data_IF_316952667820
#
_entry.id   IF_316952667820
#
_cell.length_a   1.000
_cell.length_b   1.000
_cell.length_c   1.000
_cell.angle_alpha   90.00
_cell.angle_beta   90.00
_cell.angle_gamma   90.00
#
_symmetry.space_group_name_H-M   'P 1'
#
loop_
_entity.id
_entity.type
_entity.pdbx_description
1 polymer ?
#
# COMPACT_ATOMS: atom_id res chain seq x y z
N UNK A 1 12.98 8.11 3.11
CA UNK A 1 14.91 6.94 3.92
C UNK A 1 14.91 7.98 5.06
N UNK A 2 15.58 9.16 4.96
CA UNK A 2 16.36 9.85 5.92
C UNK A 2 15.18 10.42 7.18
N UNK A 3 13.51 10.28 7.22
CA UNK A 3 12.70 10.69 7.75
C UNK A 3 12.57 9.63 8.77
N UNK A 4 13.17 8.10 7.91
CA UNK A 4 12.71 6.55 9.11
C UNK A 4 13.42 6.57 9.53
N UNK A 5 15.00 6.74 9.13
CA UNK A 5 16.47 6.85 10.16
C UNK A 5 16.53 7.63 11.04
N UNK A 6 16.01 9.21 10.56
CA UNK A 6 15.80 9.62 11.66
C UNK A 6 15.22 9.37 13.47
N UNK A 7 13.96 8.68 12.85
CA UNK A 7 12.91 7.91 13.65
C UNK A 7 13.95 6.86 14.75
N UNK A 8 14.31 5.90 13.95
CA UNK A 8 14.71 5.09 14.62
C UNK A 8 16.02 5.19 15.22
N UNK A 9 16.63 6.51 15.40
CA UNK A 9 18.14 6.79 15.94
C UNK A 9 17.34 7.19 16.92
N UNK A 10 16.10 8.13 17.17
CA UNK A 10 15.58 9.10 17.96
C UNK A 10 14.86 7.52 19.14
N UNK A 11 14.75 6.55 18.23
CA UNK A 11 14.17 5.13 19.14
C UNK A 11 14.95 4.39 19.83
N UNK A 12 16.58 4.28 19.62
CA UNK A 12 17.17 3.68 19.65
C UNK A 12 17.39 2.38 19.48
N UNK A 13 16.96 1.93 17.77
CA UNK A 13 16.70 0.65 16.82
C UNK A 13 16.10 -0.52 17.84
N UNK A 14 14.74 -0.01 17.99
CA UNK A 14 14.47 -1.20 19.01
C UNK A 14 14.19 -2.54 18.02
N UNK A 15 13.92 -3.71 18.66
CA UNK A 15 14.02 -4.94 17.92
C UNK A 15 13.14 -4.98 16.88
N UNK A 16 13.08 -5.57 15.55
CA UNK A 16 12.45 -5.99 15.09
C UNK A 16 11.35 -7.10 15.01
N UNK A 17 9.96 -7.21 14.83
CA UNK A 17 8.78 -8.11 14.37
C UNK A 17 9.85 -8.78 13.60
N UNK A 18 9.45 -10.48 14.43
CA UNK A 18 9.75 -11.98 13.24
C UNK A 18 7.87 -11.68 12.49
N UNK A 19 8.11 -12.38 11.68
CA UNK A 19 7.12 -12.69 10.59
C UNK A 19 5.94 -13.18 11.63
N UNK A 20 6.25 -14.27 12.71
CA UNK A 20 5.25 -15.15 13.37
C UNK A 20 4.49 -14.00 14.66
N UNK A 21 5.49 -12.95 14.54
CA UNK A 21 4.69 -11.86 15.45
C UNK A 21 3.59 -11.29 14.93
N UNK A 22 3.98 -10.52 13.66
CA UNK A 22 2.79 -9.81 13.08
C UNK A 22 2.22 -10.64 12.04
N UNK A 23 2.25 -11.81 11.57
CA UNK A 23 2.00 -12.64 10.79
C UNK A 23 1.52 -11.89 9.30
N UNK A 24 0.68 -11.75 8.86
CA UNK A 24 -0.40 -11.12 8.20
C UNK A 24 0.23 -9.51 7.74
N UNK A 25 0.70 -8.92 8.44
CA UNK A 25 0.74 -7.47 8.59
C UNK A 25 2.51 -7.62 8.34
N UNK A 26 3.26 -8.60 9.01
CA UNK A 26 4.52 -8.59 8.23
C UNK A 26 4.52 -8.72 6.47
N UNK A 27 3.83 -9.49 6.27
CA UNK A 27 3.51 -9.28 4.60
C UNK A 27 2.89 -8.41 3.80
N UNK A 28 2.63 -7.30 4.45
CA UNK A 28 2.03 -5.95 3.93
C UNK A 28 2.80 -5.24 4.50
N UNK A 29 3.71 -5.10 5.40
CA UNK A 29 5.06 -3.99 5.36
C UNK A 29 6.50 -4.66 4.13
N UNK A 30 6.03 -5.93 3.88
CA UNK A 30 7.24 -6.51 3.10
C UNK A 30 6.81 -6.10 1.62
N UNK A 31 5.31 -5.62 1.13
CA UNK A 31 4.89 -5.50 0.24
C UNK A 31 5.23 -4.00 -0.22
N UNK A 32 4.77 -3.51 1.28
CA UNK A 32 5.53 -1.96 0.53
C UNK A 32 6.78 -1.42 0.80
N UNK A 33 7.72 -2.39 1.31
CA UNK A 33 8.98 -2.02 1.36
C UNK A 33 9.31 -2.31 -0.44
N UNK A 34 9.03 -4.02 -1.07
CA UNK A 34 9.15 -4.13 -2.42
C UNK A 34 8.85 -2.66 -3.04
N UNK A 35 7.54 -2.35 -3.21
CA UNK A 35 7.01 -1.28 -3.84
C UNK A 35 7.61 0.08 -3.83
N UNK A 36 8.55 0.39 -2.79
CA UNK A 36 8.94 1.72 -2.25
C UNK A 36 10.67 1.08 -3.30
N UNK A 37 11.11 0.32 -3.10
CA UNK A 37 12.47 0.00 -3.64
C UNK A 37 13.08 0.29 -5.22
N UNK A 38 11.90 -0.76 -5.72
CA UNK A 38 11.82 -0.99 -7.30
C UNK A 38 11.35 0.28 -7.98
N UNK A 39 11.70 0.39 -9.30
CA UNK A 39 11.08 0.89 -10.13
C UNK A 39 9.58 -0.25 -10.60
N UNK A 40 8.69 0.83 -10.58
CA UNK A 40 7.38 -0.05 -10.92
C UNK A 40 7.05 -0.19 -11.90
N UNK A 41 6.42 -1.38 -12.72
CA UNK A 41 5.93 -1.84 -14.06
C UNK A 41 4.31 -1.17 -13.86
N UNK A 42 3.61 -0.81 -15.32
CA UNK A 42 2.87 -0.39 -15.16
C UNK A 42 2.13 -2.03 -15.19
N UNK A 43 0.81 -1.61 -14.38
CA UNK A 43 -0.09 -2.87 -14.39
C UNK A 43 0.81 -4.04 -12.89
N UNK A 44 1.60 -2.94 -12.49
CA UNK A 44 1.94 -3.80 -11.25
C UNK A 44 0.37 -4.42 -10.41
N UNK A 45 0.06 -5.31 -9.36
CA UNK A 45 -0.97 -5.75 -8.91
C UNK A 45 -0.97 -4.93 -7.65
N UNK A 46 -1.69 -3.88 -6.88
CA UNK A 46 -1.94 -3.02 -6.15
C UNK A 46 -1.77 -4.27 -4.73
N UNK A 47 -2.40 -3.85 -3.50
CA UNK A 47 -2.64 -5.01 -2.49
C UNK A 47 -4.19 -4.20 -2.09
N UNK A 48 -4.76 -5.58 -1.39
CA UNK A 48 -6.26 -5.30 -0.86
C UNK A 48 -5.95 -6.02 0.18
N UNK A 49 -6.23 -5.20 1.49
CA UNK A 49 -6.40 -5.68 2.71
C UNK A 49 -7.42 -5.69 3.14
N UNK A 50 -8.17 -7.35 4.08
CA UNK A 50 -9.46 -7.17 4.15
C UNK A 50 -9.65 -7.79 5.20
N UNK A 51 -10.95 -7.38 6.28
CA UNK A 51 -10.63 -8.19 7.42
C UNK A 51 -11.68 -7.28 8.32
N UNK A 52 -12.00 -8.26 9.33
CA UNK A 52 -12.82 -7.99 10.71
C UNK A 52 -13.10 -6.48 11.15
N UNK A 53 -13.83 -5.40 11.54
CA UNK A 53 -13.18 -4.34 11.86
C UNK A 53 -12.18 -4.23 13.07
N UNK A 54 -11.49 -3.78 13.40
CA UNK A 54 -10.50 -3.90 14.61
C UNK A 54 -9.64 -4.85 14.20
N UNK A 55 -9.56 -5.30 13.19
CA UNK A 55 -8.37 -6.27 12.29
C UNK A 55 -6.70 -5.28 12.42
N UNK A 56 -7.18 -4.39 12.98
CA UNK A 56 -5.46 -3.35 12.77
C UNK A 56 -5.54 -2.74 11.13
N UNK A 57 -6.33 -2.81 10.58
CA UNK A 57 -5.90 -2.32 9.16
C UNK A 57 -5.44 -0.93 8.67
N UNK A 58 -6.11 0.14 9.18
CA UNK A 58 -5.87 1.24 9.20
C UNK A 58 -5.13 1.65 10.19
N UNK A 59 -4.95 0.98 11.60
CA UNK A 59 -3.92 1.20 12.25
C UNK A 59 -2.10 0.94 11.98
N UNK A 60 -2.40 -0.18 11.27
CA UNK A 60 -0.82 -0.25 10.34
C UNK A 60 -0.48 0.51 9.39
N UNK A 61 -1.16 1.34 8.84
CA UNK A 61 -1.57 2.22 8.13
C UNK A 61 -1.04 3.88 8.74
N UNK A 62 -1.39 4.04 9.73
CA UNK A 62 -1.27 4.87 10.61
C UNK A 62 -0.20 4.88 11.19
N UNK A 63 0.69 3.71 11.79
CA UNK A 63 2.01 3.30 12.36
C UNK A 63 2.80 4.13 11.14
N UNK A 64 2.82 3.21 10.14
CA UNK A 64 3.94 3.71 9.14
C UNK A 64 3.55 5.28 8.44
N UNK A 65 2.38 5.77 8.59
CA UNK A 65 2.66 7.03 7.93
C UNK A 65 3.53 8.10 9.64
N UNK A 66 3.05 7.27 10.57
CA UNK A 66 3.54 7.69 11.67
C UNK A 66 5.43 8.11 12.17
N UNK A 67 5.79 6.29 11.40
CA UNK A 67 7.18 6.31 11.21
C UNK A 67 8.36 7.17 9.79
N UNK A 68 7.03 7.91 9.24
CA UNK A 68 7.63 8.94 8.27
C UNK A 68 7.36 8.46 6.69
N UNK A 69 6.77 7.70 6.89
CA UNK A 69 6.07 7.64 4.97
C UNK A 69 4.99 8.33 4.86
N UNK A 70 5.11 9.36 3.52
CA UNK A 70 4.19 10.23 3.16
C UNK A 70 2.69 9.63 2.67
N UNK A 71 1.73 8.99 3.17
CA UNK A 71 0.66 8.25 2.62
C UNK A 71 -0.45 9.40 2.76
N UNK A 72 -0.95 8.99 1.15
CA UNK A 72 -2.27 9.67 0.95
C UNK A 72 -3.25 9.18 1.36
N UNK A 73 -4.11 9.22 1.54
CA UNK A 73 -5.48 8.60 2.25
C UNK A 73 -6.46 9.54 0.96
N UNK A 74 -7.15 8.57 0.23
CA UNK A 74 -8.10 9.22 -0.28
C UNK A 74 -9.29 9.63 0.67
N UNK A 75 -10.13 10.92 0.74
CA UNK A 75 -10.70 11.25 1.58
C UNK A 75 -12.25 10.59 0.83
N UNK A 76 -13.09 10.74 2.42
CA UNK A 76 -14.79 10.65 2.38
C UNK A 76 -15.38 11.06 1.19
N UNK A 77 -15.15 12.22 0.64
CA UNK A 77 -15.90 12.62 -0.68
C UNK A 77 -15.48 12.13 -1.84
N UNK A 78 -16.75 12.26 -2.65
CA UNK A 78 -17.26 11.24 -3.90
C UNK A 78 -16.19 12.18 -5.10
N UNK A 79 -15.37 11.26 -5.33
CA UNK A 79 -13.99 11.48 -6.41
C UNK A 79 -13.68 12.84 -6.40
N UNK A 80 -12.83 12.92 -5.11
CA UNK A 80 -12.61 14.34 -4.72
C UNK A 80 -11.13 14.17 -4.57
N UNK A 81 -10.28 14.26 -5.66
CA UNK A 81 -8.84 13.68 -4.74
C UNK A 81 -8.09 14.81 -4.94
N UNK A 82 -8.10 15.88 -4.29
CA UNK A 82 -7.50 16.94 -3.50
C UNK A 82 -6.55 17.23 -2.98
N UNK A 83 -5.56 17.49 -3.56
CA UNK A 83 -4.67 17.12 -2.64
C UNK A 83 -3.34 15.96 -3.40
N UNK A 84 -3.52 15.00 -4.27
CA UNK A 84 -3.80 13.89 -4.50
C UNK A 84 -2.24 13.98 -5.56
N UNK A 85 -0.85 14.51 -4.74
CA UNK A 85 0.36 15.31 -5.80
C UNK A 85 1.17 13.38 -5.81
N UNK A 86 2.35 13.88 -6.61
CA UNK A 86 2.76 13.15 -6.86
C UNK A 86 4.23 12.77 -5.59
N UNK A 87 4.17 14.22 -4.80
CA UNK A 87 5.04 13.16 -3.75
C UNK A 87 4.77 12.62 -2.61
N UNK A 88 3.79 11.82 -2.61
CA UNK A 88 3.54 10.70 -1.66
C UNK A 88 4.48 9.79 -2.07
N UNK A 89 4.79 8.25 -1.10
CA UNK A 89 4.98 7.22 -1.30
C UNK A 89 4.62 5.89 -1.51
N UNK A 90 2.98 6.51 -0.97
CA UNK A 90 1.94 5.38 -0.90
C UNK A 90 0.75 5.87 -0.84
N UNK A 91 -0.67 5.29 -1.50
CA UNK A 91 -1.92 5.55 -1.86
C UNK A 91 -3.03 4.78 -1.00
N UNK A 92 -3.56 5.23 0.10
CA UNK A 92 -4.40 4.21 0.69
C UNK A 92 -5.93 4.57 0.32
N UNK A 93 -6.63 3.84 0.44
CA UNK A 93 -8.39 3.69 -0.12
C UNK A 93 -8.79 3.14 1.01
N UNK A 94 -9.46 3.92 2.08
CA UNK A 94 -10.10 3.41 3.22
C UNK A 94 -11.63 2.93 2.82
N UNK A 95 -12.14 1.91 3.12
CA UNK A 95 -13.69 1.54 3.44
C UNK A 95 -14.19 1.35 1.74
N UNK A 96 -12.94 0.66 1.34
CA UNK A 96 -13.59 -0.06 -0.19
C UNK A 96 -14.87 -1.11 0.10
N UNK A 97 -15.80 -0.58 -1.05
CA UNK A 97 -17.13 -1.35 -0.61
C UNK A 97 -17.15 -1.99 -2.14
N UNK A 98 -18.04 -3.20 -2.37
CA UNK A 98 -18.12 -3.60 -4.28
C UNK A 98 -19.90 -3.95 -3.45
N UNK A 99 -20.84 -2.91 -3.22
CA UNK A 99 -22.14 -3.05 -3.01
C UNK A 99 -22.83 -3.15 -4.81
N UNK A 100 -22.34 -3.24 -5.93
CA UNK A 100 -23.17 -2.73 -6.76
C UNK A 100 -21.92 -3.42 -8.09
N UNK A 101 -22.71 -3.91 -9.08
CA UNK A 101 -21.99 -4.34 -10.85
C UNK A 101 -21.00 -3.25 -10.69
N UNK A 102 -21.19 -2.22 -9.76
CA UNK A 102 -19.65 -0.79 -10.12
C UNK A 102 -19.48 -0.95 -8.94
N UNK A 103 -17.90 -0.96 -8.87
CA UNK A 103 -17.03 -0.65 -8.00
C UNK A 103 -17.27 0.51 -7.67
N UNK A 104 -17.69 0.67 -6.34
CA UNK A 104 -17.79 1.78 -5.36
C UNK A 104 -17.68 2.00 -4.12
N UNK A 105 -16.50 2.65 -3.81
CA UNK A 105 -15.95 2.43 -2.50
C UNK A 105 -16.47 3.64 -1.74
N UNK A 106 -16.88 3.81 -0.42
CA UNK A 106 -17.93 5.04 0.04
C UNK A 106 -17.60 6.13 -0.15
N UNK A 107 -16.02 6.70 -1.06
CA UNK A 107 -15.51 7.76 -1.71
C UNK A 107 -16.17 7.63 -3.65
N UNK A 108 -16.87 7.06 -3.48
CA UNK A 108 -17.63 6.96 -4.66
C UNK A 108 -16.60 6.84 -6.03
N UNK A 109 -15.63 6.79 -5.79
CA UNK A 109 -14.55 6.61 -7.32
C UNK A 109 -15.11 6.19 -8.78
N UNK A 110 -14.64 6.90 -9.24
CA UNK A 110 -15.51 6.10 -10.76
C UNK A 110 -14.92 4.59 -11.11
N UNK A 111 -15.32 3.87 -11.20
CA UNK A 111 -14.56 2.31 -11.64
C UNK A 111 -13.32 2.59 -12.88
N UNK A 112 -13.85 3.37 -13.94
CA UNK A 112 -12.69 3.77 -15.07
C UNK A 112 -11.16 4.15 -14.20
N UNK A 113 -11.43 5.25 -13.57
CA UNK A 113 -10.94 5.63 -13.07
C UNK A 113 -9.80 5.03 -11.80
N UNK A 114 -10.97 4.01 -10.89
CA UNK A 114 -9.74 3.40 -10.33
C UNK A 114 -9.16 2.38 -11.26
N UNK A 115 -9.81 1.85 -12.28
CA UNK A 115 -9.10 0.43 -12.96
C UNK A 115 -7.47 1.17 -13.76
N UNK A 116 -7.57 2.87 -13.63
CA UNK A 116 -6.69 3.40 -14.56
C UNK A 116 -5.06 3.71 -13.36
N UNK A 117 -5.89 4.22 -12.16
CA UNK A 117 -4.76 4.55 -10.91
C UNK A 117 -4.36 3.04 -10.61
N UNK A 118 -4.99 2.05 -10.46
CA UNK A 118 -4.48 0.43 -10.23
C UNK A 118 -3.52 0.26 -11.34
N UNK A 119 -3.57 0.09 -12.71
CA UNK A 119 -2.89 0.05 -13.60
C UNK A 119 -1.69 1.07 -13.38
N UNK A 120 -1.51 1.70 -12.65
CA UNK A 120 -0.31 3.22 -12.83
C UNK A 120 -0.39 4.10 -13.78
N UNK A 121 -1.05 3.92 -14.41
CA UNK A 121 -1.51 5.11 -15.85
C UNK A 121 -1.34 6.47 -15.66
N UNK A 122 -0.70 7.60 -15.91
CA UNK A 122 -1.26 8.77 -15.98
C UNK A 122 -2.61 9.06 -16.00
N UNK A 123 -3.34 10.15 -14.85
CA UNK A 123 -4.96 10.07 -14.68
C UNK A 123 -4.94 11.65 -14.35
N UNK A 124 -5.97 11.77 -15.36
CA UNK A 124 -6.59 13.29 -14.65
C UNK A 124 -7.67 12.87 -13.91
N UNK A 125 -7.55 13.29 -12.67
CA UNK A 125 -8.26 13.46 -11.57
C UNK A 125 -8.91 14.62 -11.10
N UNK A 126 -10.34 14.41 -10.90
CA UNK A 126 -11.32 15.74 -10.20
C UNK A 126 -10.59 16.07 -8.78
N UNK A 127 -10.78 17.83 -8.29
CA UNK A 127 -10.49 17.96 -7.40
C UNK A 127 -11.47 19.26 -7.67
N UNK A 128 -11.79 19.41 -6.44
CA UNK A 128 -13.48 20.51 -5.61
C UNK A 128 -12.31 22.01 -5.97
N UNK A 129 -11.45 22.27 -5.76
CA UNK A 129 -11.03 23.19 -5.59
C UNK A 129 -9.79 23.98 -6.64
N UNK A 130 -8.93 22.20 -7.44
CA UNK A 130 -8.29 22.51 -8.29
C UNK A 130 -8.08 22.80 -9.89
N UNK A 131 -7.60 22.80 -10.03
CA UNK A 131 -8.29 23.35 -11.99
C UNK A 131 -7.97 22.04 -12.65
N UNK A 132 -7.48 20.94 -12.26
CA UNK A 132 -7.08 19.88 -12.46
C UNK A 132 -6.03 19.28 -11.85
N UNK A 133 -6.16 18.18 -11.26
CA UNK A 133 -5.04 17.18 -10.73
C UNK A 133 -4.15 15.92 -11.76
N UNK A 134 -3.52 16.57 -12.28
CA UNK A 134 -2.78 15.24 -13.11
C UNK A 134 -1.75 14.60 -12.51
N UNK A 135 -2.40 13.37 -12.04
CA UNK A 135 -1.44 12.39 -11.36
C UNK A 135 -0.41 11.70 -11.96
N UNK A 136 1.13 11.64 -12.33
CA UNK A 136 1.89 10.96 -13.18
C UNK A 136 2.56 9.57 -12.86
N UNK A 137 3.06 10.04 -11.58
CA UNK A 137 3.81 8.97 -10.91
C UNK A 137 2.85 7.61 -10.73
N UNK A 138 3.28 6.08 -10.77
CA UNK A 138 2.98 5.07 -10.31
C UNK A 138 3.24 4.61 -9.45
N UNK A 139 2.47 5.37 -8.38
CA UNK A 139 2.68 4.76 -6.77
C UNK A 139 2.08 3.97 -6.23
N UNK A 140 2.21 2.97 -5.15
CA UNK A 140 1.32 1.81 -4.46
C UNK A 140 0.46 2.29 -3.85
N UNK A 141 -1.01 1.23 -4.30
CA UNK A 141 -2.09 1.59 -4.05
C UNK A 141 -2.34 0.30 -2.62
N UNK A 142 -2.94 0.79 -1.71
CA UNK A 142 -3.81 0.06 -0.50
C UNK A 142 -4.89 -0.05 -0.54
N UNK A 143 -5.69 -0.75 -1.19
CA UNK A 143 -7.35 -0.58 -1.14
C UNK A 143 -7.71 -1.36 0.28
N UNK A 144 -8.11 -0.71 1.27
CA UNK A 144 -8.95 -1.32 2.46
C UNK A 144 -10.66 -1.45 2.92
N UNK A 145 -10.74 -2.85 2.52
CA UNK A 145 -12.30 -3.11 3.13
C UNK A 145 -12.50 -4.12 3.96
N UNK A 146 -13.51 -4.47 4.21
CA UNK A 146 -13.83 -5.21 4.94
C UNK A 146 -14.56 -6.60 4.68
N UNK A 147 -14.61 -7.23 3.54
CA UNK A 147 -14.78 -8.10 2.86
C UNK A 147 -14.08 -8.53 2.04
N UNK A 148 -13.79 -9.38 1.08
CA UNK A 148 -13.86 -9.45 -0.45
C UNK A 148 -14.64 -9.04 -1.38
N UNK A 149 -14.81 -8.04 -2.21
CA UNK A 149 -15.24 -7.75 -3.11
C UNK A 149 -15.71 -8.98 -3.79
N UNK A 150 -16.88 -8.79 -4.65
CA UNK A 150 -17.30 -10.30 -5.48
C UNK A 150 -16.45 -10.62 -6.53
N UNK A 151 -16.71 -9.16 -7.24
CA UNK A 151 -15.71 -8.74 -8.19
C UNK A 151 -14.25 -9.55 -8.48
N UNK A 152 -13.78 -9.09 -7.27
CA UNK A 152 -12.10 -9.59 -6.56
C UNK A 152 -12.24 -11.82 -6.87
N UNK A 153 -13.22 -11.84 -6.32
CA UNK A 153 -12.82 -13.85 -6.44
C UNK A 153 -13.68 -14.15 -7.99
N UNK A 154 -13.87 -13.19 -9.05
CA UNK A 154 -14.09 -13.22 -10.37
C UNK A 154 -12.83 -13.26 -10.98
N UNK A 155 -12.00 -14.28 -11.00
CA UNK A 155 -10.87 -13.99 -11.51
C UNK A 155 -10.45 -13.37 -12.68
N UNK A 156 -11.77 -13.26 -13.82
CA UNK A 156 -11.51 -12.98 -15.17
C UNK A 156 -11.86 -11.20 -14.78
N UNK A 157 -12.06 -11.13 -13.73
CA UNK A 157 -12.56 -9.21 -13.56
C UNK A 157 -11.55 -8.45 -13.43
N UNK A 158 -11.76 -7.48 -14.07
CA UNK A 158 -10.53 -6.41 -13.92
C UNK A 158 -9.95 -5.98 -13.26
N UNK A 159 -10.84 -5.98 -11.99
CA UNK A 159 -10.21 -6.01 -10.23
C UNK A 159 -9.40 -7.23 -9.51
N UNK A 160 -10.02 -8.44 -9.95
CA UNK A 160 -9.02 -9.51 -9.65
C UNK A 160 -7.66 -9.88 -10.38
N UNK A 161 -7.46 -9.12 -11.38
CA UNK A 161 -6.12 -8.60 -12.08
C UNK A 161 -5.68 -8.30 -11.79
N UNK A 162 -6.11 -7.07 -11.23
CA UNK A 162 -4.97 -5.45 -10.45
C UNK A 162 -4.70 -5.74 -8.78
N UNK A 163 -5.91 -7.01 -7.85
CA UNK A 163 -5.08 -6.88 -6.78
C UNK A 163 -5.13 -8.37 -6.08
N UNK A 164 -4.00 -8.38 -4.80
CA UNK A 164 -3.44 -9.22 -4.21
C UNK A 164 -4.62 -8.79 -2.96
N UNK A 165 -4.90 -9.63 -2.78
CA UNK A 165 -6.05 -10.26 -1.33
C UNK A 165 -5.17 -10.36 -0.48
N UNK A 166 -5.27 -9.69 0.51
CA UNK A 166 -4.63 -9.70 1.92
C UNK A 166 -5.24 -10.32 3.41
N UNK A 167 -5.73 -11.00 3.83
CA UNK A 167 -7.03 -10.95 5.27
C UNK A 167 -5.70 -10.78 6.38
N UNK A 168 -6.64 -9.26 7.28
CA UNK A 168 -6.51 -9.40 8.32
C UNK A 168 -7.30 -10.02 9.02
N UNK A 169 -6.45 -10.83 9.86
CA UNK A 169 -7.59 -11.90 10.67
C UNK A 169 -6.88 -11.58 12.63
N UNK A 170 -5.43 -11.44 12.69
CA UNK A 170 -4.99 -11.22 14.08
C UNK A 170 -4.98 -9.77 14.91
N UNK A 171 -5.26 -10.08 15.73
CA UNK A 171 -4.77 -8.85 16.41
C UNK A 171 -3.71 -8.87 17.21
N UNK A 172 -2.70 -8.29 16.96
CA UNK A 172 -1.38 -8.25 17.77
C UNK A 172 -1.36 -6.97 18.57
N UNK A 173 -0.44 -7.17 19.17
CA UNK A 173 0.10 -5.62 19.98
C UNK A 173 1.57 -5.10 19.30
N UNK A 174 0.71 -4.19 18.56
CA UNK A 174 1.41 -3.45 17.95
C UNK A 174 2.60 -1.99 18.38
N UNK A 175 3.41 -2.16 18.47
CA UNK A 175 4.62 -0.71 18.82
C UNK A 175 5.09 0.10 17.34
N UNK A 176 5.01 1.09 17.75
CA UNK A 176 5.37 2.16 16.97
C UNK A 176 6.53 2.00 16.18
N UNK A 177 7.71 1.85 16.95
CA UNK A 177 8.93 1.85 16.97
C UNK A 177 9.54 0.79 16.29
N UNK A 178 9.00 -0.46 16.93
CA UNK A 178 9.11 -2.33 16.47
C UNK A 178 8.43 -2.45 14.88
N UNK A 179 7.20 -1.56 14.52
CA UNK A 179 6.87 -1.59 13.65
C UNK A 179 7.61 -0.70 12.24
N UNK A 180 8.72 0.50 12.85
CA UNK A 180 9.35 1.40 11.69
C UNK A 180 10.36 0.53 11.92
N UNK A 181 11.44 -0.39 12.73
CA UNK A 181 12.28 -1.24 12.67
C UNK A 181 12.33 -2.34 11.81
N UNK A 182 10.91 -2.82 11.51
CA UNK A 182 10.93 -4.22 10.79
C UNK A 182 10.22 -3.29 9.60
N UNK A 183 9.98 -2.15 8.64
CA UNK A 183 9.88 -1.75 8.09
C UNK A 183 10.83 -1.54 7.21
N UNK A 184 12.11 -0.82 7.76
CA UNK A 184 12.90 -0.55 7.30
C UNK A 184 14.38 -1.92 7.34
N UNK A 185 14.37 -3.09 8.25
CA UNK A 185 14.67 -4.22 8.06
C UNK A 185 14.13 -5.02 7.03
N UNK A 186 12.93 -4.98 6.19
CA UNK A 186 12.24 -5.82 5.32
C UNK A 186 12.72 -5.00 4.26
N UNK A 187 13.05 -3.40 4.01
CA UNK A 187 13.58 -2.51 2.77
C UNK A 187 15.26 -2.84 2.98
N UNK A 188 16.04 -3.24 3.75
CA UNK A 188 17.34 -3.52 3.80
C UNK A 188 17.58 -4.92 2.85
N UNK A 189 16.60 -6.29 3.69
CA UNK A 189 16.71 -7.01 2.79
C UNK A 189 16.19 -7.76 1.80
N UNK A 190 15.36 -6.67 1.35
CA UNK A 190 14.94 -6.84 -0.28
C UNK A 190 16.23 -6.23 -0.91
N UNK A 191 17.07 -4.57 -0.78
CA UNK A 191 17.68 -4.06 -1.31
C UNK A 191 19.06 -5.21 -1.23
N UNK A 192 19.45 -6.11 -0.74
CA UNK A 192 20.55 -6.99 0.07
C UNK A 192 20.38 -7.81 -1.63
N UNK A 193 18.88 -8.68 -1.04
CA UNK A 193 18.35 -9.38 -2.26
C UNK A 193 18.50 -9.35 -3.77
N UNK A 194 18.69 -8.16 -4.16
CA UNK A 194 18.54 -7.54 -5.33
C UNK A 194 20.28 -7.73 -5.68
N UNK A 195 20.78 -6.71 -4.83
CA UNK A 195 22.39 -6.54 -5.39
C UNK A 195 22.93 -8.07 -5.48
N UNK A 196 23.01 -8.82 -4.62
CA UNK A 196 23.03 -10.30 -4.74
C UNK A 196 22.53 -11.06 -6.45
N UNK A 197 21.05 -10.70 -6.94
CA UNK A 197 20.86 -11.41 -8.02
C UNK A 197 21.16 -11.04 -9.04
N UNK A 198 21.50 -9.32 -9.02
CA UNK A 198 22.10 -8.72 -10.10
C UNK A 198 23.66 -9.30 -10.69
N UNK A 199 24.36 -10.20 -8.89
CA UNK A 199 25.95 -10.53 -9.66
C UNK A 199 25.47 -11.18 -9.33
N UNK A 200 25.12 -12.17 -10.01
CA UNK A 200 25.37 -13.43 -10.11
C UNK A 200 26.70 -14.36 -10.14
N UNK A 201 27.12 -15.18 -8.86
CA UNK A 201 28.09 -15.71 -8.95
C UNK A 201 29.19 -16.37 -10.28
N UNK A 202 29.97 -15.85 -10.80
CA UNK A 202 30.84 -16.25 -12.00
C UNK A 202 30.17 -17.84 -12.00
N UNK A 203 30.46 -18.13 -10.52
CA UNK A 203 30.57 -20.34 -11.07
C UNK A 203 29.23 -21.14 -11.32
N UNK A 204 27.98 -20.13 -11.93
CA UNK A 204 26.51 -20.69 -11.96
C UNK A 204 26.44 -20.09 -13.76
N UNK A 205 27.25 -19.85 -14.26
CA UNK A 205 27.21 -19.56 -15.77
C UNK A 205 27.75 -20.63 -16.67
#
# INVERSE_FOLDING_TARGET
MEILINFLERKGWPREYLPEELKEKYLAIDWIAVNLLFERRLKTRQLFVYGKPNAQKSLLISLLKRAGLRIYSVGHRKNDFSGANDFFDLWVIDEFIDESNKYESEQGINPKTLLTLLDGQESRLEAKYERRLIKKENLPIILIGKKVPHEIRKSESPLAKRLIPLKFQTKSEVDLARIAATFYSAMCMRAAHFSEVENPDPVLR
#
